data_IF_388628640060
#
_entry.id   IF_388628640060
#
_cell.length_a   1.000
_cell.length_b   1.000
_cell.length_c   1.000
_cell.angle_alpha   90.00
_cell.angle_beta   90.00
_cell.angle_gamma   90.00
#
_symmetry.space_group_name_H-M   'P 1'
#
loop_
_entity.id
_entity.type
_entity.pdbx_description
1 polymer ?
#
# COMPACT_ATOMS: atom_id res chain seq x y z
N UNK A 1 -20.94 -33.12 21.74
CA UNK A 1 -19.94 -32.01 22.13
C UNK A 1 -20.94 -30.53 22.52
N UNK A 2 -20.39 -30.40 23.46
CA UNK A 2 -21.33 -29.17 23.97
C UNK A 2 -20.52 -27.90 23.43
N UNK A 3 -21.50 -27.30 22.95
CA UNK A 3 -21.38 -25.86 22.34
C UNK A 3 -22.69 -24.64 23.30
N UNK A 4 -21.81 -23.51 23.43
CA UNK A 4 -22.76 -23.28 23.82
C UNK A 4 -23.31 -21.68 23.31
N UNK A 5 -24.41 -21.14 23.52
CA UNK A 5 -24.78 -20.16 22.25
C UNK A 5 -24.58 -19.06 23.37
N UNK A 6 -23.80 -17.84 23.42
CA UNK A 6 -23.66 -16.81 23.89
C UNK A 6 -24.10 -15.24 23.36
N UNK A 7 -24.42 -14.57 23.95
CA UNK A 7 -25.21 -13.31 23.38
C UNK A 7 -24.33 -12.08 24.35
N UNK A 8 -23.63 -11.31 23.14
CA UNK A 8 -22.63 -10.58 23.34
C UNK A 8 -23.20 -8.85 23.09
N UNK A 9 -23.47 -8.32 24.11
CA UNK A 9 -23.95 -6.50 23.67
C UNK A 9 -23.33 -5.94 23.77
N UNK A 10 -22.87 -4.56 23.31
CA UNK A 10 -22.39 -3.42 23.33
C UNK A 10 -22.87 -2.56 22.82
N UNK A 11 -23.29 -1.42 23.14
CA UNK A 11 -24.62 -0.40 22.99
C UNK A 11 -25.25 -0.75 22.46
N UNK A 12 -26.04 -0.45 21.29
CA UNK A 12 -27.56 -1.29 20.77
C UNK A 12 -26.86 -2.30 19.77
N UNK A 13 -25.60 -2.85 19.92
CA UNK A 13 -25.16 -4.04 18.96
C UNK A 13 -24.79 -5.28 20.31
N UNK A 14 -25.81 -5.84 19.35
CA UNK A 14 -26.65 -7.24 19.49
C UNK A 14 -26.17 -8.21 18.90
N UNK A 15 -25.05 -9.73 19.27
CA UNK A 15 -24.64 -10.55 18.47
C UNK A 15 -24.39 -11.66 19.07
N UNK A 16 -25.09 -13.02 18.43
CA UNK A 16 -24.97 -14.36 18.95
C UNK A 16 -24.06 -15.21 18.28
N UNK A 17 -23.03 -15.34 19.14
CA UNK A 17 -21.57 -16.05 19.21
C UNK A 17 -22.10 -17.80 19.73
N UNK A 18 -21.76 -18.78 18.78
CA UNK A 18 -21.50 -20.20 19.35
C UNK A 18 -20.30 -20.22 20.12
N UNK A 19 -20.13 -20.52 21.42
CA UNK A 19 -18.72 -21.13 22.01
C UNK A 19 -18.67 -22.22 22.10
N UNK A 20 -18.04 -23.05 20.90
CA UNK A 20 -17.58 -24.56 21.05
C UNK A 20 -16.22 -24.66 22.05
N UNK A 21 -16.63 -26.38 22.24
CA UNK A 21 -15.92 -27.01 23.45
C UNK A 21 -14.17 -26.65 23.03
N UNK A 22 -13.19 -26.37 22.47
CA UNK A 22 -12.49 -25.65 21.90
C UNK A 22 -12.15 -24.39 22.50
N UNK A 23 -12.95 -23.20 22.33
CA UNK A 23 -13.13 -21.83 22.53
C UNK A 23 -13.61 -21.76 23.87
N UNK A 24 -14.35 -22.32 24.41
CA UNK A 24 -14.77 -22.86 26.20
C UNK A 24 -13.39 -22.90 26.96
N UNK A 25 -12.44 -23.71 26.28
CA UNK A 25 -11.29 -23.60 26.96
C UNK A 25 -9.84 -22.17 26.77
N UNK A 26 -10.24 -21.51 26.22
CA UNK A 26 -9.56 -20.11 25.84
C UNK A 26 -9.64 -19.02 26.78
N UNK A 27 -9.41 -18.00 26.78
CA UNK A 27 -9.68 -17.43 27.45
C UNK A 27 -10.72 -16.11 27.56
N UNK A 28 -11.47 -15.73 28.16
CA UNK A 28 -12.69 -14.54 27.28
C UNK A 28 -12.51 -13.88 26.89
N UNK A 29 -11.51 -13.22 27.05
CA UNK A 29 -11.08 -11.85 25.43
C UNK A 29 -11.16 -12.76 24.29
N UNK A 30 -10.10 -13.94 24.52
CA UNK A 30 -10.21 -14.87 22.75
C UNK A 30 -11.15 -15.20 22.69
N UNK A 31 -12.25 -15.96 23.64
CA UNK A 31 -12.95 -16.80 22.88
C UNK A 31 -14.22 -16.25 22.58
N UNK A 32 -14.67 -14.61 22.96
CA UNK A 32 -15.73 -14.02 22.94
C UNK A 32 -15.57 -12.43 22.61
N UNK A 33 -14.39 -12.16 23.37
CA UNK A 33 -14.45 -10.39 23.14
C UNK A 33 -13.92 -9.79 21.73
N UNK A 34 -12.83 -10.61 21.68
CA UNK A 34 -12.26 -10.13 20.34
C UNK A 34 -13.22 -10.78 19.13
N UNK A 35 -13.31 -11.94 18.89
CA UNK A 35 -14.11 -12.31 17.72
C UNK A 35 -15.71 -10.93 17.76
N UNK A 36 -16.13 -11.01 18.64
CA UNK A 36 -17.46 -9.84 18.74
C UNK A 36 -16.47 -8.59 18.51
N UNK A 37 -15.51 -8.31 19.27
CA UNK A 37 -14.86 -6.07 18.58
C UNK A 37 -14.55 -6.81 17.15
N UNK A 38 -14.09 -7.79 16.12
CA UNK A 38 -13.53 -7.51 15.02
C UNK A 38 -15.30 -7.50 14.50
N UNK A 39 -16.19 -8.13 14.64
CA UNK A 39 -17.87 -7.85 13.72
C UNK A 39 -18.00 -6.39 14.33
N UNK A 40 -18.27 -5.96 15.34
CA UNK A 40 -18.48 -5.12 15.48
C UNK A 40 -18.12 -3.36 15.63
N UNK A 41 -16.39 -3.50 15.40
CA UNK A 41 -15.31 -3.10 14.48
C UNK A 41 -16.28 -3.11 12.89
N UNK A 42 -16.36 -3.91 12.35
CA UNK A 42 -16.46 -4.12 10.84
C UNK A 42 -18.25 -3.53 10.68
N UNK A 43 -18.99 -3.76 11.73
CA UNK A 43 -20.28 -3.11 12.06
C UNK A 43 -20.19 -1.53 11.70
N UNK A 44 -19.29 -1.07 13.09
CA UNK A 44 -19.59 0.52 12.81
C UNK A 44 -18.35 1.24 12.88
N UNK A 45 -17.45 0.82 11.72
CA UNK A 45 -16.35 1.37 11.12
C UNK A 45 -15.36 2.02 12.40
N UNK A 46 -15.47 0.91 13.23
CA UNK A 46 -14.55 1.42 14.70
C UNK A 46 -13.43 0.31 15.07
N UNK A 47 -12.44 0.78 15.54
CA UNK A 47 -11.18 0.47 16.18
C UNK A 47 -11.08 0.07 17.18
N UNK A 48 -12.18 -1.01 17.90
CA UNK A 48 -11.86 -0.96 19.32
C UNK A 48 -11.17 -1.71 19.99
N UNK A 49 -10.32 -2.10 20.45
CA UNK A 49 -9.51 -2.95 21.56
C UNK A 49 -9.96 -3.59 22.84
N UNK A 50 -9.95 -4.87 22.95
CA UNK A 50 -10.51 -4.97 24.76
C UNK A 50 -10.05 -4.37 25.21
N UNK A 51 -8.58 -3.83 25.49
CA UNK A 51 -8.37 -3.05 26.54
C UNK A 51 -8.96 -1.54 26.63
N UNK A 52 -10.03 -1.36 25.97
CA UNK A 52 -10.80 0.06 26.05
C UNK A 52 -11.81 -0.12 26.55
N UNK A 53 -12.46 -1.47 26.94
CA UNK A 53 -13.71 -2.07 27.94
C UNK A 53 -13.20 -1.50 29.40
N UNK A 54 -14.24 -0.61 29.65
CA UNK A 54 -13.92 -0.40 31.36
C UNK A 54 -14.71 -1.72 32.38
N UNK A 55 -15.65 -2.27 31.80
CA UNK A 55 -16.45 -3.09 32.59
C UNK A 55 -16.67 -4.47 31.53
N UNK A 56 -16.61 -5.51 31.86
CA UNK A 56 -17.32 -6.76 31.15
C UNK A 56 -18.07 -7.69 31.78
N UNK A 57 -19.78 -8.06 32.08
CA UNK A 57 -20.34 -8.31 32.84
C UNK A 57 -20.62 -9.65 32.33
N UNK A 58 -20.91 -10.75 33.16
CA UNK A 58 -21.34 -11.94 32.41
C UNK A 58 -22.70 -12.30 33.21
N UNK A 59 -23.66 -12.50 32.76
CA UNK A 59 -25.06 -12.43 33.13
C UNK A 59 -25.23 -11.47 34.45
N UNK A 60 -24.92 -10.01 34.32
CA UNK A 60 -25.01 -8.86 35.07
C UNK A 60 -24.18 -9.39 36.59
N UNK A 61 -23.14 -10.15 36.50
CA UNK A 61 -21.91 -9.70 37.46
C UNK A 61 -20.82 -9.50 36.74
N UNK A 62 -20.05 -7.99 37.18
CA UNK A 62 -18.70 -7.92 36.87
C UNK A 62 -17.45 -8.94 36.60
N UNK A 63 -16.45 -9.46 35.56
CA UNK A 63 -15.20 -10.06 35.29
C UNK A 63 -14.42 -9.07 35.43
N UNK A 64 -13.57 -8.99 36.42
CA UNK A 64 -12.79 -8.09 36.61
C UNK A 64 -11.16 -8.65 35.82
N UNK A 65 -11.26 -10.03 35.41
CA UNK A 65 -10.05 -10.83 34.87
C UNK A 65 -10.14 -11.48 33.51
N UNK A 66 -10.24 -10.95 32.30
CA UNK A 66 -11.01 -11.32 31.20
C UNK A 66 -9.63 -12.26 30.38
N UNK A 67 -8.73 -12.72 31.15
CA UNK A 67 -7.79 -13.81 30.70
C UNK A 67 -8.29 -15.27 31.58
N UNK A 68 -9.40 -15.35 32.43
CA UNK A 68 -9.72 -16.54 32.37
C UNK A 68 -10.66 -17.12 31.86
N UNK A 69 -10.29 -18.62 32.07
CA UNK A 69 -10.72 -19.44 30.63
C UNK A 69 -12.78 -19.44 30.78
N UNK A 70 -13.53 -19.20 29.68
CA UNK A 70 -14.68 -18.89 29.48
C UNK A 70 -15.27 -19.98 29.73
N UNK A 71 -15.39 -21.04 29.89
CA UNK A 71 -15.46 -22.06 31.06
C UNK A 71 -16.34 -21.90 32.00
N UNK A 72 -15.32 -21.45 32.87
CA UNK A 72 -15.09 -20.83 34.17
C UNK A 72 -15.89 -19.86 34.48
N UNK A 73 -16.35 -18.78 33.40
CA UNK A 73 -17.12 -17.82 33.67
C UNK A 73 -18.52 -17.94 33.32
N UNK A 74 -18.69 -18.83 32.93
CA UNK A 74 -20.23 -19.21 31.95
C UNK A 74 -20.57 -20.48 33.14
N UNK A 75 -19.78 -20.60 34.02
CA UNK A 75 -20.57 -21.45 35.73
C UNK A 75 -21.80 -22.64 35.00
N UNK A 76 -21.85 -23.14 33.62
CA UNK A 76 -22.82 -24.22 33.50
C UNK A 76 -23.93 -23.84 33.13
N UNK A 77 -24.14 -22.13 32.65
CA UNK A 77 -25.20 -21.84 32.18
C UNK A 77 -25.28 -22.55 30.48
N UNK A 78 -26.51 -22.42 30.38
CA UNK A 78 -27.13 -23.03 28.85
C UNK A 78 -27.06 -21.49 27.77
N UNK A 79 -27.27 -20.64 28.17
CA UNK A 79 -27.15 -19.01 27.56
C UNK A 79 -26.69 -17.88 27.86
N UNK A 80 -25.11 -17.88 28.01
CA UNK A 80 -24.56 -16.95 29.25
C UNK A 80 -25.28 -15.44 27.97
N UNK A 81 -24.95 -14.13 29.05
CA UNK A 81 -25.17 -13.14 27.98
C UNK A 81 -24.31 -12.25 28.51
N UNK A 82 -23.06 -11.66 27.82
CA UNK A 82 -22.32 -10.89 27.87
C UNK A 82 -22.37 -9.43 27.75
N UNK A 83 -22.12 -8.20 28.45
CA UNK A 83 -22.77 -7.01 28.54
C UNK A 83 -21.13 -6.45 28.69
N UNK A 84 -20.58 -5.52 27.96
CA UNK A 84 -19.62 -4.87 27.45
C UNK A 84 -19.86 -3.65 27.74
N UNK A 85 -18.73 -2.86 28.27
CA UNK A 85 -19.41 -1.12 28.73
C UNK A 85 -17.82 -0.27 28.51
N UNK A 86 -18.03 0.53 28.04
CA UNK A 86 -16.77 1.85 27.74
C UNK A 86 -17.16 2.75 28.95
N UNK A 87 -16.16 3.50 29.70
CA UNK A 87 -15.94 4.41 30.67
C UNK A 87 -16.83 5.49 30.64
N UNK A 88 -17.87 5.51 31.40
CA UNK A 88 -18.47 7.15 31.10
C UNK A 88 -17.99 7.80 32.50
N UNK A 89 -17.76 8.78 31.90
CA UNK A 89 -17.10 10.15 33.17
C UNK A 89 -18.98 10.54 33.54
N UNK A 90 -18.57 11.14 34.96
CA UNK A 90 -19.67 11.48 35.33
C UNK A 90 -20.70 11.88 34.95
N UNK A 91 -22.00 11.84 35.25
CA UNK A 91 -23.64 12.18 34.68
C UNK A 91 -23.65 14.23 34.86
N UNK A 92 -23.40 14.42 33.62
CA UNK A 92 -23.51 15.95 32.97
C UNK A 92 -24.62 16.80 32.84
N UNK A 93 -24.89 17.83 33.79
CA UNK A 93 -25.92 18.68 33.39
C UNK A 93 -26.98 18.45 31.92
N UNK A 94 -27.97 19.03 31.72
CA UNK A 94 -28.82 19.25 30.42
C UNK A 94 -27.81 20.47 29.81
N UNK A 95 -27.56 19.21 28.44
CA UNK A 95 -26.69 19.89 27.69
C UNK A 95 -26.39 21.64 27.22
N UNK A 96 -25.71 22.41 27.83
CA UNK A 96 -25.83 23.79 26.69
C UNK A 96 -25.84 23.41 25.37
N UNK A 97 -26.67 24.42 24.72
CA UNK A 97 -26.93 24.70 23.09
C UNK A 97 -25.71 24.14 22.47
N UNK A 98 -26.08 23.03 22.07
CA UNK A 98 -24.62 22.12 20.87
C UNK A 98 -23.53 22.92 20.05
N UNK A 99 -22.56 22.87 20.85
CA UNK A 99 -21.26 23.58 20.25
C UNK A 99 -21.14 22.41 19.06
N UNK A 100 -20.88 22.67 17.56
CA UNK A 100 -20.49 21.98 17.22
C UNK A 100 -19.57 20.62 16.82
N UNK A 101 -19.31 19.43 16.95
CA UNK A 101 -18.48 18.17 16.88
C UNK A 101 -17.59 18.47 15.90
N UNK A 102 -17.38 19.53 15.25
CA UNK A 102 -16.16 19.74 13.92
C UNK A 102 -15.02 20.29 14.81
N UNK A 103 -15.42 20.96 15.88
CA UNK A 103 -14.18 21.99 16.34
C UNK A 103 -12.81 21.38 16.91
N UNK A 104 -13.35 20.11 17.46
CA UNK A 104 -12.21 19.47 18.30
C UNK A 104 -10.96 18.71 17.68
N UNK A 105 -11.42 17.86 16.13
CA UNK A 105 -10.48 17.59 15.22
C UNK A 105 -10.08 18.18 14.41
N UNK A 106 -10.49 19.46 13.88
CA UNK A 106 -10.15 20.73 13.31
C UNK A 106 -9.18 20.97 14.04
N UNK A 107 -9.23 21.38 15.30
CA UNK A 107 -8.42 22.04 16.45
C UNK A 107 -7.08 21.20 16.02
N UNK A 108 -7.16 20.03 17.28
CA UNK A 108 -6.16 19.09 16.82
C UNK A 108 -5.41 18.55 15.39
N UNK A 109 -5.80 18.70 14.39
CA UNK A 109 -4.97 18.61 12.59
C UNK A 109 -4.22 19.78 12.84
N UNK A 110 -5.03 20.79 13.05
CA UNK A 110 -4.54 22.10 13.05
C UNK A 110 -3.33 22.34 14.01
N UNK A 111 -3.34 21.93 15.00
CA UNK A 111 -2.43 21.59 16.21
C UNK A 111 -0.87 20.74 15.33
N UNK A 112 -1.41 19.68 15.29
CA UNK A 112 -0.32 18.62 14.51
C UNK A 112 0.24 19.06 13.25
N UNK A 113 -1.05 20.09 12.55
CA UNK A 113 -0.15 21.01 11.52
C UNK A 113 0.86 21.62 11.48
N UNK A 114 0.58 22.59 12.85
CA UNK A 114 1.56 23.38 12.85
C UNK A 114 2.78 23.14 13.66
N UNK A 115 2.92 22.06 14.33
CA UNK A 115 3.78 20.91 14.77
C UNK A 115 4.87 20.95 13.93
N UNK A 116 4.20 20.28 12.90
CA UNK A 116 5.64 20.19 11.88
C UNK A 116 5.66 21.27 11.05
N UNK A 117 5.09 21.52 10.93
CA UNK A 117 5.47 23.57 9.92
C UNK A 117 6.53 24.21 11.20
N UNK A 118 6.47 23.98 12.37
CA UNK A 118 7.46 24.39 13.59
C UNK A 118 9.33 23.24 13.14
N UNK A 119 9.16 22.58 12.85
CA UNK A 119 10.00 21.20 12.65
C UNK A 119 10.64 21.43 12.01
N UNK A 120 12.22 21.36 12.25
CA UNK A 120 13.63 21.41 11.27
C UNK A 120 13.41 19.95 10.44
N UNK A 121 13.43 19.89 8.52
CA UNK A 121 13.79 18.83 8.33
C UNK A 121 14.31 17.76 8.56
N UNK A 122 15.44 18.53 9.27
CA UNK A 122 16.69 17.39 10.23
C UNK A 122 16.46 16.99 11.39
N UNK A 123 15.05 17.49 12.30
CA UNK A 123 14.63 16.42 13.50
C UNK A 123 14.35 14.98 13.82
N UNK A 124 15.01 14.81 14.87
CA UNK A 124 15.00 13.39 15.02
C UNK A 124 13.04 12.85 15.22
N UNK A 125 13.41 11.39 14.41
CA UNK A 125 12.14 10.73 14.13
C UNK A 125 11.10 10.84 15.61
N UNK A 126 11.42 10.89 16.68
CA UNK A 126 10.38 10.99 17.58
C UNK A 126 9.79 12.28 18.01
N UNK A 127 10.25 13.31 17.40
CA UNK A 127 9.96 14.77 16.86
C UNK A 127 8.69 14.70 16.12
N UNK A 128 8.94 13.77 14.94
CA UNK A 128 7.83 14.04 13.98
C UNK A 128 6.65 12.93 13.75
N UNK A 129 6.58 11.83 14.90
CA UNK A 129 5.89 10.86 14.65
C UNK A 129 4.70 10.73 15.31
N UNK A 130 4.53 11.70 16.50
CA UNK A 130 3.18 12.11 17.02
C UNK A 130 2.13 12.70 16.28
N UNK A 131 2.80 13.88 15.72
CA UNK A 131 1.83 14.90 14.77
C UNK A 131 1.52 13.76 13.41
N UNK A 132 2.15 13.61 13.14
CA UNK A 132 1.76 12.26 12.04
C UNK A 132 1.04 11.35 11.92
N UNK A 133 0.80 10.41 13.76
CA UNK A 133 0.16 9.31 13.60
C UNK A 133 -1.13 10.22 13.78
N UNK A 134 -1.17 11.07 14.62
CA UNK A 134 -2.42 12.35 14.81
C UNK A 134 -3.48 12.57 13.03
N UNK A 135 -2.56 13.07 12.37
CA UNK A 135 -3.14 13.00 10.91
C UNK A 135 -3.50 12.12 10.44
N UNK A 136 -2.92 10.65 10.33
CA UNK A 136 -2.87 9.42 10.17
C UNK A 136 -4.22 9.22 10.57
N UNK A 137 -5.04 9.33 11.83
CA UNK A 137 -6.13 8.68 12.13
C UNK A 137 -7.29 9.82 11.71
N UNK A 138 -7.10 11.23 12.16
CA UNK A 138 -7.91 12.02 11.70
C UNK A 138 -8.25 12.06 9.98
N UNK A 139 -7.43 11.96 8.78
CA UNK A 139 -7.43 11.23 7.41
C UNK A 139 -8.14 10.45 7.00
N UNK A 140 -8.67 9.01 8.56
CA UNK A 140 -9.32 8.06 7.99
C UNK A 140 -10.80 8.03 8.51
N UNK A 141 -10.66 8.98 9.77
CA UNK A 141 -12.07 8.91 10.83
C UNK A 141 -12.65 10.20 10.19
N UNK A 142 -11.81 10.75 10.14
CA UNK A 142 -12.63 12.38 10.21
C UNK A 142 -12.70 13.42 8.85
N UNK A 143 -12.41 12.73 7.71
CA UNK A 143 -12.43 13.48 6.64
C UNK A 143 -13.03 14.54 6.06
N UNK A 144 -14.01 14.46 6.29
CA UNK A 144 -15.14 14.87 5.90
C UNK A 144 -15.50 16.10 6.56
N UNK A 145 -15.20 15.90 7.56
CA UNK A 145 -15.26 16.85 8.89
C UNK A 145 -15.13 18.42 8.47
N UNK A 146 -15.48 19.53 8.46
CA UNK A 146 -14.60 20.64 8.15
C UNK A 146 -13.46 21.15 8.25
N UNK A 147 -12.62 21.68 8.01
CA UNK A 147 -11.22 22.65 8.00
C UNK A 147 -10.70 20.90 8.21
N UNK A 148 -10.48 19.86 8.81
CA UNK A 148 -10.01 18.63 8.74
C UNK A 148 -9.00 18.59 7.13
N UNK A 149 -10.24 18.66 5.88
CA UNK A 149 -9.25 18.04 4.99
C UNK A 149 -8.38 19.27 4.37
N UNK A 150 -8.71 20.69 4.86
CA UNK A 150 -7.56 21.39 4.71
C UNK A 150 -6.49 21.51 5.01
N UNK A 151 -6.57 21.05 6.45
CA UNK A 151 -5.22 21.10 7.40
C UNK A 151 -4.19 19.80 6.52
N UNK A 152 -4.80 18.61 6.34
CA UNK A 152 -3.79 17.72 5.75
C UNK A 152 -4.24 17.68 4.02
N UNK A 153 -4.14 18.50 3.51
CA UNK A 153 -3.67 18.71 2.35
C UNK A 153 -2.33 20.19 2.07
N UNK A 154 -1.69 20.21 3.18
CA UNK A 154 -0.17 20.66 4.05
C UNK A 154 0.56 20.25 2.70
N UNK A 155 0.97 21.01 1.65
CA UNK A 155 2.09 20.10 0.96
C UNK A 155 3.73 19.85 1.68
N UNK A 156 3.61 20.13 2.78
CA UNK A 156 4.72 20.10 3.92
C UNK A 156 4.93 18.57 4.56
N UNK A 157 3.73 18.21 4.64
CA UNK A 157 3.22 16.90 5.03
C UNK A 157 3.75 15.33 3.94
N UNK A 158 3.67 16.11 2.94
CA UNK A 158 3.93 14.99 2.02
C UNK A 158 5.20 14.99 1.43
N UNK A 159 5.75 16.57 1.50
CA UNK A 159 7.83 16.44 1.29
C UNK A 159 8.56 15.76 2.03
N UNK A 160 7.54 15.68 3.89
CA UNK A 160 8.18 14.69 5.09
C UNK A 160 8.20 13.12 4.90
N UNK A 161 7.04 12.81 3.83
CA UNK A 161 7.01 11.25 3.50
C UNK A 161 7.59 10.88 2.79
N UNK A 162 7.96 11.79 1.89
CA UNK A 162 9.26 11.94 0.61
C UNK A 162 10.60 11.55 1.23
N UNK A 163 11.46 12.69 2.44
CA UNK A 163 12.12 12.73 2.78
C UNK A 163 12.53 11.37 4.06
N UNK A 164 11.50 10.55 4.07
CA UNK A 164 11.62 9.19 5.30
C UNK A 164 11.77 8.32 4.56
N UNK A 165 10.76 8.29 2.98
CA UNK A 165 11.14 7.47 2.16
C UNK A 165 12.29 6.90 1.63
N UNK A 166 13.27 7.89 1.65
CA UNK A 166 14.40 8.57 -0.10
C UNK A 166 15.39 7.90 0.94
N UNK A 167 15.73 7.63 2.23
CA UNK A 167 16.88 7.59 2.85
C UNK A 167 17.63 6.46 2.58
N UNK A 168 18.60 6.25 2.25
CA UNK A 168 19.53 6.00 1.39
C UNK A 168 20.44 4.72 1.85
N UNK A 169 21.01 4.79 3.71
CA UNK A 169 21.61 3.92 4.44
C UNK A 169 20.77 3.35 5.75
N UNK A 170 20.39 1.82 5.73
CA UNK A 170 19.77 1.57 6.87
C UNK A 170 20.70 1.96 7.85
N UNK A 171 21.91 2.09 8.52
CA UNK A 171 22.72 2.19 9.38
C UNK A 171 22.56 3.56 9.97
N UNK A 172 21.65 4.51 9.01
CA UNK A 172 22.06 6.05 9.55
C UNK A 172 20.23 5.79 9.83
N UNK A 173 19.71 4.74 10.16
CA UNK A 173 18.04 4.65 10.60
C UNK A 173 17.90 4.77 12.10
N UNK A 174 17.24 5.90 12.64
CA UNK A 174 16.56 5.48 14.19
C UNK A 174 15.23 4.68 14.19
N UNK A 175 15.53 3.90 15.44
CA UNK A 175 14.53 2.92 15.62
C UNK A 175 13.40 3.19 15.59
N UNK A 176 12.58 4.18 15.55
CA UNK A 176 11.73 4.50 15.05
C UNK A 176 11.41 5.05 13.46
N UNK A 177 12.32 5.44 12.61
CA UNK A 177 12.46 6.02 11.44
C UNK A 177 11.22 5.21 10.50
N UNK A 178 11.31 3.98 10.71
CA UNK A 178 10.37 2.79 10.06
C UNK A 178 8.92 2.76 10.15
N UNK A 179 8.27 3.53 11.51
CA UNK A 179 6.92 3.86 11.80
C UNK A 179 6.21 5.02 11.14
N UNK A 180 7.37 6.14 11.34
CA UNK A 180 7.26 7.79 10.53
C UNK A 180 7.18 7.55 9.32
N UNK A 181 8.04 6.76 8.69
CA UNK A 181 7.70 6.64 6.90
C UNK A 181 6.14 5.67 6.49
N UNK A 182 5.69 4.82 7.40
CA UNK A 182 4.60 4.33 6.90
C UNK A 182 3.74 5.17 7.41
N UNK A 183 3.24 5.86 8.37
CA UNK A 183 2.44 6.23 8.74
C UNK A 183 2.48 7.93 7.63
N UNK A 184 3.58 8.41 7.19
CA UNK A 184 3.55 9.81 6.17
C UNK A 184 3.23 9.23 4.97
N UNK A 185 3.36 7.91 4.27
CA UNK A 185 2.84 6.74 3.19
C UNK A 185 1.41 6.61 3.26
N UNK A 186 1.21 6.54 4.63
CA UNK A 186 -0.35 6.51 4.55
C UNK A 186 -1.30 7.26 4.21
N UNK A 187 -0.63 8.74 4.97
CA UNK A 187 -1.45 9.91 4.95
C UNK A 187 -1.25 9.95 3.65
N UNK A 188 -0.58 10.31 2.99
CA UNK A 188 -0.22 10.64 1.54
C UNK A 188 -1.27 9.95 0.76
N UNK A 189 -1.31 8.14 0.68
CA UNK A 189 -2.43 7.59 0.09
C UNK A 189 -4.00 7.73 0.81
N UNK A 190 -4.14 8.39 1.96
CA UNK A 190 -5.63 8.76 2.64
C UNK A 190 -5.76 10.42 1.75
N UNK A 191 -4.63 10.99 1.87
CA UNK A 191 -5.19 12.44 1.13
C UNK A 191 -5.57 12.38 -0.79
N UNK A 192 -4.67 11.27 -0.66
CA UNK A 192 -5.02 11.33 -2.17
C UNK A 192 -6.30 10.42 -2.50
N UNK A 193 -6.93 9.47 -2.22
CA UNK A 193 -8.24 9.29 -1.94
C UNK A 193 -9.55 9.62 -1.45
N UNK A 194 -8.92 10.55 -0.83
CA UNK A 194 -10.37 11.68 -0.10
C UNK A 194 -10.76 12.44 -1.40
N UNK A 195 -10.04 13.21 -2.28
CA UNK A 195 -10.04 14.34 -3.47
C UNK A 195 -8.54 14.61 -4.25
N UNK A 196 -8.52 13.01 -4.95
CA UNK A 196 -7.56 13.97 -5.81
C UNK A 196 -7.13 15.37 -7.00
N UNK A 197 -8.01 15.38 -6.76
CA UNK A 197 -8.17 17.03 -7.93
C UNK A 197 -7.71 17.93 -6.67
N UNK A 198 -8.84 18.12 -5.44
CA UNK A 198 -8.18 19.07 -4.44
C UNK A 198 -6.79 19.09 -4.13
N UNK A 199 -6.62 17.77 -4.03
CA UNK A 199 -5.41 17.02 -3.61
C UNK A 199 -4.32 17.73 -4.23
N UNK A 200 -4.28 16.87 -5.43
CA UNK A 200 -3.80 17.60 -6.81
C UNK A 200 -3.12 19.03 -6.71
N UNK A 201 -4.28 19.76 -7.08
CA UNK A 201 -4.47 21.15 -6.68
C UNK A 201 -3.69 21.84 -5.49
N UNK A 202 -3.74 21.52 -4.42
CA UNK A 202 -2.98 21.67 -3.04
C UNK A 202 -1.72 21.56 -3.46
N UNK A 203 -0.97 20.36 -3.64
CA UNK A 203 0.14 19.87 -4.00
C UNK A 203 1.21 20.87 -4.77
N UNK A 204 -0.13 21.27 -6.22
CA UNK A 204 0.90 22.13 -7.44
C UNK A 204 0.11 23.47 -7.86
N UNK A 205 0.09 23.80 -6.50
CA UNK A 205 -0.57 25.00 -6.80
C UNK A 205 1.12 26.27 -6.70
N UNK A 206 1.05 27.12 -6.95
CA UNK A 206 1.86 28.17 -7.84
C UNK A 206 2.78 28.70 -6.07
N UNK A 207 2.18 28.58 -5.12
CA UNK A 207 2.44 28.95 -3.87
C UNK A 207 3.48 27.44 -3.14
N UNK A 208 3.17 26.16 -3.72
CA UNK A 208 3.99 25.06 -3.26
C UNK A 208 4.90 24.64 -4.31
N UNK A 209 6.47 25.00 -3.59
CA UNK A 209 7.39 23.90 -4.35
C UNK A 209 7.31 22.53 -3.82
N UNK A 210 6.33 22.09 -3.14
CA UNK A 210 6.35 20.69 -2.66
C UNK A 210 6.47 19.78 -3.71
N UNK A 211 5.64 19.54 -5.01
CA UNK A 211 6.03 18.61 -5.70
C UNK A 211 7.30 18.68 -6.25
N UNK A 212 8.13 19.91 -6.71
CA UNK A 212 8.94 20.12 -7.12
C UNK A 212 10.54 19.26 -6.48
N UNK A 213 10.30 19.95 -4.75
CA UNK A 213 10.95 19.27 -3.99
C UNK A 213 10.91 18.21 -4.02
N UNK A 214 10.24 17.15 -4.02
CA UNK A 214 9.93 16.15 -3.97
C UNK A 214 10.17 15.27 -4.76
N UNK A 215 9.98 15.47 -6.16
CA UNK A 215 10.64 15.02 -7.06
C UNK A 215 12.47 15.27 -7.24
N UNK A 216 12.87 16.30 -6.74
CA UNK A 216 14.49 16.69 -7.11
C UNK A 216 14.74 15.26 -5.84
N UNK A 217 14.18 15.51 -4.57
CA UNK A 217 14.56 14.63 -3.45
C UNK A 217 14.34 12.81 -4.22
N UNK A 218 13.23 12.26 -4.80
CA UNK A 218 13.41 11.13 -5.56
C UNK A 218 14.36 11.23 -6.46
N UNK A 219 14.41 11.86 -7.34
CA UNK A 219 16.07 11.66 -7.91
C UNK A 219 17.32 11.68 -7.55
N UNK A 220 17.47 12.13 -6.33
CA UNK A 220 18.79 11.94 -5.83
C UNK A 220 18.79 10.73 -5.21
N UNK A 221 17.99 10.07 -4.78
CA UNK A 221 18.20 9.01 -4.59
C UNK A 221 18.27 7.29 -4.94
N UNK A 222 19.70 7.53 -5.32
CA UNK A 222 20.51 6.59 -6.11
C UNK A 222 20.44 4.80 -5.61
N UNK A 223 20.16 4.93 -4.29
CA UNK A 223 19.87 3.95 -3.40
C UNK A 223 19.33 4.38 -2.07
N UNK A 224 18.02 3.31 -2.49
CA UNK A 224 17.07 3.05 -1.38
C UNK A 224 17.26 1.70 -0.41
N UNK A 225 17.13 1.82 0.65
CA UNK A 225 17.15 0.81 1.62
C UNK A 225 15.86 -0.11 1.38
N UNK A 226 16.24 -1.30 1.40
CA UNK A 226 15.12 -2.14 0.96
C UNK A 226 13.85 -2.57 1.54
N UNK A 227 14.25 -2.19 3.35
CA UNK A 227 12.59 -1.75 3.67
C UNK A 227 12.18 -0.29 3.45
N UNK A 228 12.69 0.19 2.82
CA UNK A 228 11.78 1.46 2.20
C UNK A 228 11.50 1.78 1.15
N UNK A 229 11.81 0.45 0.05
CA UNK A 229 11.33 0.45 -1.80
C UNK A 229 9.60 0.30 -1.78
N UNK A 230 9.20 0.00 -0.65
CA UNK A 230 7.54 -0.21 -0.48
C UNK A 230 7.17 1.27 -0.55
N UNK A 231 7.26 1.73 0.61
CA UNK A 231 6.44 3.26 0.87
C UNK A 231 7.68 4.37 -0.13
N UNK A 232 8.93 4.17 -0.85
CA UNK A 232 9.45 4.76 -1.37
C UNK A 232 8.19 4.76 -3.40
N UNK A 233 7.70 3.44 -3.52
CA UNK A 233 6.67 2.91 -4.61
C UNK A 233 5.90 3.53 -4.43
N UNK A 234 5.08 3.60 -3.22
CA UNK A 234 3.60 4.10 -2.86
C UNK A 234 3.72 5.83 -3.31
N UNK A 235 4.87 6.83 -3.02
CA UNK A 235 4.89 7.78 -3.18
C UNK A 235 4.80 8.15 -4.37
N UNK A 236 6.03 7.68 -5.68
CA UNK A 236 6.26 8.04 -6.45
C UNK A 236 4.67 7.67 -7.67
N UNK A 237 3.78 6.03 -6.94
CA UNK A 237 2.42 6.09 -7.74
C UNK A 237 1.79 6.96 -7.13
N UNK A 238 1.59 7.28 -6.13
CA UNK A 238 0.69 8.40 -6.25
C UNK A 238 0.80 10.15 -6.35
N UNK A 239 1.92 10.31 -6.33
CA UNK A 239 2.74 11.11 -7.41
C UNK A 239 2.58 11.30 -8.80
N UNK A 240 2.76 9.98 -9.74
CA UNK A 240 2.17 9.63 -11.00
C UNK A 240 0.24 9.82 -11.37
N UNK A 241 -0.16 9.74 -9.95
CA UNK A 241 -2.30 9.70 -10.44
C UNK A 241 -2.24 11.36 -10.29
N UNK A 242 -0.94 12.32 -9.91
CA UNK A 242 -1.31 13.44 -10.37
C UNK A 242 -1.12 14.71 -11.72
N UNK A 243 -2.24 14.91 -12.09
CA UNK A 243 -2.25 15.40 -13.38
C UNK A 243 -1.06 16.16 -13.70
N UNK A 244 -0.75 17.46 -12.71
CA UNK A 244 0.61 18.50 -12.60
C UNK A 244 1.62 17.75 -12.58
N UNK A 245 2.12 16.28 -12.39
CA UNK A 245 2.90 15.31 -12.66
C UNK A 245 3.26 14.48 -13.54
N UNK A 246 2.19 13.84 -13.84
CA UNK A 246 1.72 13.31 -15.43
C UNK A 246 2.34 13.28 -16.21
N UNK A 247 2.66 14.65 -16.88
CA UNK A 247 2.59 14.97 -18.18
C UNK A 247 4.11 15.80 -17.78
N UNK A 248 5.04 15.93 -18.94
CA UNK A 248 5.93 16.80 -18.48
C UNK A 248 7.21 16.89 -17.95
N UNK A 249 8.04 18.15 -17.35
CA UNK A 249 9.49 17.77 -17.04
C UNK A 249 9.73 16.50 -15.76
N UNK A 250 8.01 16.82 -14.54
CA UNK A 250 8.08 16.03 -13.48
C UNK A 250 7.89 14.76 -13.64
N UNK A 251 7.39 14.40 -14.88
CA UNK A 251 6.87 13.12 -15.37
C UNK A 251 8.25 12.49 -15.92
N UNK A 252 9.30 12.88 -16.55
CA UNK A 252 10.34 12.76 -16.81
C UNK A 252 11.36 12.41 -15.96
N UNK A 253 11.37 13.33 -14.67
CA UNK A 253 12.08 12.97 -13.31
C UNK A 253 11.61 11.89 -12.76
N UNK A 254 10.59 11.94 -12.18
CA UNK A 254 9.80 10.80 -11.63
C UNK A 254 10.33 9.66 -12.02
N UNK A 255 9.92 10.00 -13.37
CA UNK A 255 10.35 8.02 -14.33
C UNK A 255 12.02 7.71 -14.27
N UNK A 256 13.04 8.76 -14.26
CA UNK A 256 14.09 8.68 -13.90
C UNK A 256 14.51 7.68 -12.29
N UNK A 257 13.93 8.76 -11.33
CA UNK A 257 13.72 8.08 -10.02
C UNK A 257 13.17 6.50 -10.11
N UNK A 258 11.89 6.04 -11.00
CA UNK A 258 11.17 5.18 -10.68
C UNK A 258 12.61 3.92 -11.07
N UNK A 259 12.91 4.05 -12.64
CA UNK A 259 13.69 3.12 -13.11
C UNK A 259 15.02 2.85 -11.93
N UNK A 260 15.94 3.95 -11.58
CA UNK A 260 17.02 4.15 -10.67
C UNK A 260 16.55 2.82 -9.63
N UNK A 261 15.48 3.00 -8.69
CA UNK A 261 14.94 2.58 -7.55
C UNK A 261 14.57 1.03 -8.27
N UNK A 262 13.87 0.73 -9.52
CA UNK A 262 13.92 -0.41 -10.07
C UNK A 262 15.15 -1.45 -10.85
N UNK A 263 16.30 -0.99 -10.99
CA UNK A 263 17.59 -1.25 -10.95
C UNK A 263 18.02 -2.08 -9.87
N UNK A 264 17.55 -0.88 -9.08
CA UNK A 264 18.53 -1.37 -7.49
C UNK A 264 17.63 -2.41 -6.96
N UNK A 265 16.25 -2.52 -7.05
CA UNK A 265 15.49 -3.76 -6.84
C UNK A 265 15.34 -5.01 -7.06
N UNK A 266 15.95 -4.67 -8.49
CA UNK A 266 16.57 -6.01 -9.93
C UNK A 266 17.43 -6.81 -9.27
N UNK A 267 18.90 -6.20 -8.59
CA UNK A 267 19.41 -6.95 -7.59
C UNK A 267 19.60 -7.47 -6.74
N UNK A 268 18.56 -7.03 -5.40
CA UNK A 268 18.05 -7.04 -4.34
C UNK A 268 16.75 -8.16 -4.13
N UNK A 269 15.51 -8.01 -4.64
CA UNK A 269 14.33 -7.88 -4.45
C UNK A 269 13.63 -8.99 -5.18
N UNK A 270 14.10 -8.53 -6.80
CA UNK A 270 13.60 -9.77 -7.82
C UNK A 270 14.33 -11.39 -7.82
N UNK A 271 14.83 -11.74 -7.09
CA UNK A 271 15.47 -12.98 -6.47
C UNK A 271 14.43 -13.60 -5.45
N UNK A 272 13.83 -13.26 -4.39
CA UNK A 272 13.15 -13.59 -3.65
C UNK A 272 11.47 -14.18 -3.53
N UNK A 273 11.85 -15.22 -3.21
CA UNK A 273 10.14 -15.61 -3.38
C UNK A 273 9.27 -14.68 -2.58
N UNK A 274 8.22 -14.77 -3.20
CA UNK A 274 7.01 -13.69 -2.95
C UNK A 274 6.15 -14.82 -1.84
N UNK A 275 6.35 -14.45 -0.51
CA UNK A 275 5.68 -14.62 0.97
C UNK A 275 5.91 -13.63 1.41
N UNK A 276 6.22 -12.38 1.74
CA UNK A 276 6.79 -11.42 2.31
C UNK A 276 5.61 -10.10 2.14
N UNK A 277 5.34 -9.31 2.83
CA UNK A 277 4.76 -8.37 2.39
C UNK A 277 6.04 -6.93 1.61
N UNK A 278 7.21 -7.23 1.96
CA UNK A 278 8.26 -6.61 0.82
C UNK A 278 7.81 -6.65 -0.93
N UNK A 279 7.11 -8.29 -0.93
CA UNK A 279 6.88 -8.13 -2.20
C UNK A 279 5.81 -7.48 -3.18
N UNK A 280 5.44 -6.45 -2.36
CA UNK A 280 4.55 -5.58 -3.42
C UNK A 280 5.19 -4.42 -3.87
N UNK A 281 6.30 -3.97 -3.04
CA UNK A 281 7.16 -2.98 -3.72
C UNK A 281 7.43 -2.62 -5.05
N UNK A 282 8.29 -3.86 -5.91
CA UNK A 282 8.14 -3.70 -7.18
C UNK A 282 6.54 -3.63 -8.16
N UNK A 283 6.07 -3.96 -7.61
CA UNK A 283 4.28 -4.19 -8.69
C UNK A 283 3.82 -2.47 -8.45
N UNK A 284 4.38 -1.30 -7.06
CA UNK A 284 4.08 -0.20 -6.86
C UNK A 284 5.01 0.78 -7.79
N UNK A 285 5.80 0.34 -7.88
CA UNK A 285 6.88 1.13 -9.02
C UNK A 285 6.66 0.42 -10.69
N UNK A 286 6.13 -0.53 -10.99
CA UNK A 286 5.72 -0.80 -12.41
C UNK A 286 4.43 0.08 -12.97
N UNK A 287 3.43 -0.40 -11.85
CA UNK A 287 2.09 0.29 -11.62
C UNK A 287 2.45 1.90 -11.89
N UNK A 288 3.66 2.94 -11.56
CA UNK A 288 3.65 3.69 -11.89
C UNK A 288 4.20 4.31 -13.16
N UNK A 289 5.31 3.41 -13.27
CA UNK A 289 5.82 3.39 -15.12
C UNK A 289 4.89 3.08 -15.85
N UNK A 290 4.15 2.09 -15.87
CA UNK A 290 2.64 2.18 -16.85
C UNK A 290 1.71 3.21 -16.85
N UNK A 291 1.18 3.90 -15.68
CA UNK A 291 0.25 4.84 -15.41
C UNK A 291 1.24 5.92 -16.02
N UNK A 292 2.35 6.36 -16.29
CA UNK A 292 3.10 7.79 -16.63
C UNK A 292 2.90 7.06 -18.24
N UNK A 293 3.67 6.22 -18.84
CA UNK A 293 4.22 5.35 -19.94
C UNK A 293 2.26 5.40 -21.10
N UNK A 294 1.40 5.33 -20.42
CA UNK A 294 0.13 5.50 -20.95
C UNK A 294 -0.17 6.94 -21.02
N UNK A 295 0.11 7.97 -20.38
CA UNK A 295 -0.45 9.24 -20.69
C UNK A 295 0.38 10.23 -21.53
N UNK A 296 1.84 9.45 -21.72
CA UNK A 296 2.86 10.60 -22.79
C UNK A 296 3.71 9.82 -23.26
N UNK A 297 3.52 9.67 -24.79
CA UNK A 297 4.16 8.73 -25.60
C UNK A 297 5.25 8.77 -25.91
N UNK A 298 6.18 9.81 -25.77
CA UNK A 298 7.42 10.21 -25.72
C UNK A 298 8.48 9.41 -24.58
N UNK A 299 7.84 9.57 -23.04
CA UNK A 299 8.01 8.87 -22.05
C UNK A 299 7.89 7.35 -22.12
N UNK A 300 6.86 6.75 -23.04
CA UNK A 300 6.58 5.67 -23.10
C UNK A 300 7.34 4.91 -24.24
N UNK A 301 8.62 5.58 -25.50
CA UNK A 301 9.55 5.30 -25.82
C UNK A 301 10.45 5.26 -25.22
N UNK A 302 10.49 6.34 -24.13
CA UNK A 302 11.95 6.49 -23.52
C UNK A 302 12.20 5.16 -22.64
N UNK A 303 11.24 4.58 -22.01
CA UNK A 303 11.19 4.26 -20.81
C UNK A 303 11.53 2.30 -21.72
N UNK A 304 10.99 2.69 -22.89
CA UNK A 304 11.06 1.24 -23.75
C UNK A 304 12.18 1.00 -24.04
N UNK A 305 12.84 1.85 -24.29
CA UNK A 305 14.37 1.96 -24.62
C UNK A 305 15.46 1.78 -23.43
N UNK A 306 14.89 2.21 -22.30
CA UNK A 306 15.47 1.87 -21.21
C UNK A 306 15.61 0.78 -20.45
N UNK A 307 14.33 0.10 -21.09
CA UNK A 307 13.96 -1.70 -20.27
C UNK A 307 14.73 -2.32 -21.30
N UNK A 308 14.72 -2.23 -22.75
CA UNK A 308 14.70 -2.91 -23.97
C UNK A 308 15.87 -2.53 -24.53
N UNK A 309 17.17 -2.83 -24.59
CA UNK A 309 17.96 -2.98 -25.99
C UNK A 309 17.53 -2.41 -26.88
N UNK A 310 18.05 -1.42 -27.53
CA UNK A 310 17.70 -0.60 -29.43
C UNK A 310 17.75 -2.27 -30.02
N UNK A 311 18.38 -2.82 -30.30
CA UNK A 311 18.24 -4.22 -30.84
C UNK A 311 17.36 -4.89 -30.84
N UNK A 312 16.25 -5.23 -29.79
CA UNK A 312 15.87 -6.55 -29.29
C UNK A 312 14.53 -6.50 -29.81
N UNK A 313 14.26 -5.83 -31.04
CA UNK A 313 13.40 -6.28 -31.81
C UNK A 313 13.09 -6.42 -33.30
N UNK A 314 14.44 -6.44 -33.79
CA UNK A 314 15.18 -7.05 -34.66
C UNK A 314 16.11 -7.95 -34.42
N UNK A 315 16.02 -8.59 -33.36
CA UNK A 315 16.61 -10.08 -32.95
C UNK A 315 15.76 -11.22 -33.94
N UNK A 316 16.63 -11.80 -34.73
CA UNK A 316 16.18 -12.79 -35.71
C UNK A 316 16.30 -13.73 -34.54
N UNK A 317 15.09 -14.82 -33.98
CA UNK A 317 15.15 -16.01 -33.13
C UNK A 317 15.95 -17.26 -33.89
N UNK A 318 17.06 -17.11 -33.32
CA UNK A 318 18.04 -18.73 -33.31
C UNK A 318 18.46 -19.67 -32.52
N UNK A 319 18.62 -20.85 -32.67
CA UNK A 319 19.40 -21.71 -31.37
C UNK A 319 20.37 -21.20 -30.86
N UNK A 320 21.10 -20.36 -31.35
CA UNK A 320 22.36 -19.81 -31.15
C UNK A 320 22.04 -18.21 -30.54
N UNK A 321 20.97 -17.39 -31.27
CA UNK A 321 20.47 -16.21 -30.32
C UNK A 321 18.92 -16.12 -29.93
N UNK A 322 19.19 -16.86 -28.76
CA UNK A 322 17.68 -16.73 -28.04
C UNK A 322 17.73 -15.05 -27.21
N UNK A 323 17.15 -14.29 -27.70
CA UNK A 323 17.27 -13.00 -27.03
C UNK A 323 16.71 -12.96 -25.22
N UNK A 324 16.22 -14.20 -25.28
CA UNK A 324 15.77 -13.85 -23.74
C UNK A 324 16.62 -15.03 -22.84
N UNK A 325 17.08 -15.41 -22.97
CA UNK A 325 18.50 -15.94 -22.71
C UNK A 325 19.23 -14.98 -21.99
N UNK A 326 20.08 -14.78 -20.58
CA UNK A 326 20.87 -14.39 -20.32
C UNK A 326 22.34 -14.54 -21.07
N UNK A 327 23.10 -13.27 -21.14
CA UNK A 327 24.73 -13.79 -21.83
C UNK A 327 25.51 -14.68 -21.39
N UNK A 328 25.36 -14.98 -20.09
CA UNK A 328 26.36 -15.77 -18.95
C UNK A 328 25.80 -17.20 -19.37
N UNK A 329 24.72 -17.69 -19.62
CA UNK A 329 24.16 -18.71 -20.13
C UNK A 329 23.99 -19.95 -21.08
N UNK A 330 24.01 -21.23 -21.01
CA UNK A 330 24.42 -22.30 -21.98
C UNK A 330 22.88 -22.09 -23.18
N UNK A 331 22.86 -22.29 -24.15
CA UNK A 331 21.91 -22.77 -25.26
C UNK A 331 20.78 -23.22 -24.48
N UNK A 332 20.81 -23.86 -23.69
CA UNK A 332 19.85 -25.66 -23.72
C UNK A 332 19.25 -24.38 -22.34
N UNK A 333 19.39 -23.57 -21.84
CA UNK A 333 19.21 -22.99 -20.79
C UNK A 333 18.13 -22.96 -20.16
N UNK A 334 17.05 -23.71 -19.26
CA UNK A 334 15.85 -23.61 -19.16
C UNK A 334 15.18 -22.65 -18.51
N UNK A 335 14.15 -21.40 -19.39
CA UNK A 335 13.56 -20.28 -19.13
C UNK A 335 13.07 -20.46 -17.41
N UNK A 336 12.95 -21.18 -16.87
CA UNK A 336 12.37 -21.90 -15.17
C UNK A 336 13.81 -20.60 -14.62
N UNK A 337 14.62 -21.58 -14.93
CA UNK A 337 15.89 -20.95 -13.84
C UNK A 337 16.03 -19.86 -13.37
N UNK A 338 16.14 -19.80 -12.05
CA UNK A 338 16.69 -18.32 -11.19
C UNK A 338 17.52 -17.46 -12.34
N UNK A 339 17.18 -16.50 -12.57
CA UNK A 339 18.21 -15.55 -13.09
C UNK A 339 19.22 -15.00 -12.41
N UNK A 340 20.93 -15.17 -12.94
CA UNK A 340 20.90 -14.68 -12.40
C UNK A 340 21.52 -13.12 -11.38
N UNK A 341 22.47 -13.02 -11.01
CA UNK A 341 22.46 -11.55 -10.48
C UNK A 341 22.94 -10.84 -11.01
N UNK A 342 22.53 -9.16 -11.39
CA UNK A 342 23.00 -8.48 -12.61
C UNK A 342 21.92 -9.27 -13.61
N UNK A 343 21.19 -10.04 -13.65
CA UNK A 343 20.61 -10.19 -14.71
C UNK A 343 19.86 -8.71 -15.27
N UNK A 344 19.49 -8.21 -16.49
CA UNK A 344 19.05 -7.46 -17.04
C UNK A 344 17.57 -7.42 -16.52
N UNK A 345 16.36 -5.97 -16.10
CA UNK A 345 15.84 -5.78 -16.01
C UNK A 345 14.70 -6.83 -16.93
N UNK A 346 14.74 -6.22 -18.07
CA UNK A 346 13.76 -6.85 -18.95
C UNK A 346 13.35 -8.26 -19.19
N UNK A 347 14.38 -9.11 -18.60
CA UNK A 347 14.19 -10.63 -18.85
C UNK A 347 13.65 -10.78 -17.33
N UNK A 348 13.69 -10.25 -16.42
CA UNK A 348 12.90 -10.36 -14.77
C UNK A 348 11.87 -10.29 -15.53
N UNK A 349 11.46 -9.29 -15.98
CA UNK A 349 10.22 -8.54 -16.28
C UNK A 349 9.54 -9.58 -17.36
N UNK A 350 9.88 -10.48 -18.19
CA UNK A 350 9.01 -11.34 -19.38
C UNK A 350 9.29 -12.37 -18.26
N UNK A 351 10.28 -13.16 -17.17
CA UNK A 351 10.10 -13.89 -16.07
C UNK A 351 8.46 -13.90 -15.51
N UNK A 352 8.66 -12.70 -15.29
CA UNK A 352 7.12 -12.48 -14.40
C UNK A 352 5.93 -12.85 -14.82
N UNK A 353 5.53 -12.82 -16.24
CA UNK A 353 4.66 -13.48 -17.12
C UNK A 353 4.42 -14.71 -17.06
N UNK A 354 5.00 -15.34 -16.39
CA UNK A 354 4.78 -16.98 -16.01
C UNK A 354 4.83 -17.00 -14.39
N UNK A 355 4.89 -16.55 -13.54
CA UNK A 355 5.20 -16.80 -12.40
C UNK A 355 3.13 -17.03 -11.89
N UNK A 356 3.70 -17.53 -10.21
CA UNK A 356 2.46 -17.91 -9.69
C UNK A 356 1.64 -16.79 -9.13
N UNK A 357 2.42 -15.76 -9.04
CA UNK A 357 1.61 -14.94 -8.26
C UNK A 357 0.87 -13.82 -9.46
N UNK A 358 -0.39 -14.39 -9.71
CA UNK A 358 -1.45 -13.72 -10.12
C UNK A 358 -1.52 -11.86 -10.57
N UNK A 359 -1.45 -11.23 -8.87
CA UNK A 359 -1.50 -10.02 -9.34
C UNK A 359 0.06 -9.50 -9.81
N UNK A 360 1.00 -9.93 -9.68
CA UNK A 360 2.65 -9.27 -10.18
C UNK A 360 2.42 -9.68 -11.89
N UNK A 361 1.98 -11.08 -12.13
CA UNK A 361 1.74 -11.48 -13.45
C UNK A 361 1.00 -10.02 -13.99
N UNK A 362 -0.36 -10.13 -13.80
CA UNK A 362 -1.42 -9.00 -14.45
C UNK A 362 -0.54 -7.32 -15.11
N UNK A 363 0.01 -7.13 -13.40
CA UNK A 363 0.72 -5.82 -13.62
C UNK A 363 1.65 -5.55 -14.46
N UNK A 364 2.74 -6.72 -14.70
CA UNK A 364 3.95 -6.86 -15.47
C UNK A 364 3.24 -6.87 -16.68
N UNK A 365 2.28 -7.84 -16.94
CA UNK A 365 1.85 -7.70 -18.54
C UNK A 365 1.33 -6.43 -19.03
N UNK A 366 0.77 -5.71 -17.70
CA UNK A 366 -0.09 -4.44 -18.53
C UNK A 366 0.65 -3.33 -18.66
N UNK A 367 1.58 -3.70 -17.95
CA UNK A 367 2.94 -2.58 -18.34
C UNK A 367 3.66 -3.15 -19.75
N UNK A 368 3.96 -3.99 -20.17
CA UNK A 368 4.75 -4.80 -21.08
C UNK A 368 3.47 -4.22 -22.50
N UNK A 369 2.64 -4.41 -22.36
CA UNK A 369 1.64 -4.18 -23.00
C UNK A 369 1.24 -2.28 -23.44
N UNK A 370 1.56 -1.86 -22.54
CA UNK A 370 1.48 -0.24 -22.25
C UNK A 370 2.46 0.11 -22.90
N UNK A 371 3.73 -0.55 -23.00
CA UNK A 371 5.42 -0.10 -23.51
C UNK A 371 4.56 -0.27 -25.60
N UNK A 372 4.43 -1.63 -25.37
CA UNK A 372 4.19 -2.16 -26.70
C UNK A 372 3.42 -1.43 -27.73
N UNK A 373 2.87 -0.04 -27.33
CA UNK A 373 1.73 0.70 -27.37
C UNK A 373 0.07 0.29 -28.20
N UNK A 374 0.21 -0.42 -27.23
CA UNK A 374 -0.99 -1.59 -26.82
C UNK A 374 -1.25 -2.25 -28.24
N UNK A 375 -0.43 -2.82 -28.52
CA UNK A 375 -0.48 -3.32 -29.73
C UNK A 375 0.16 -4.95 -29.14
N UNK A 376 -0.47 -6.06 -29.51
CA UNK A 376 -0.48 -7.73 -29.44
C UNK A 376 0.58 -8.28 -30.09
N UNK A 377 0.41 -8.07 -31.75
CA UNK A 377 2.02 -8.52 -32.08
C UNK A 377 3.11 -8.07 -31.42
N UNK A 378 3.18 -6.29 -31.28
CA UNK A 378 4.43 -5.89 -30.77
C UNK A 378 4.77 -6.00 -29.07
N UNK A 379 3.66 -6.83 -28.54
CA UNK A 379 4.00 -7.77 -26.93
C UNK A 379 4.56 -8.98 -27.25
N UNK A 380 4.43 -9.73 -28.44
CA UNK A 380 4.74 -10.98 -28.59
C UNK A 380 6.25 -10.83 -29.19
N UNK A 381 6.37 -9.98 -29.97
CA UNK A 381 7.65 -9.53 -29.91
C UNK A 381 8.49 -8.90 -29.04
N UNK A 382 7.69 -7.89 -28.47
CA UNK A 382 8.92 -7.95 -27.00
C UNK A 382 9.19 -9.24 -26.14
N UNK A 383 8.22 -10.03 -25.91
CA UNK A 383 8.38 -11.13 -24.78
C UNK A 383 8.46 -12.30 -24.96
N UNK A 384 7.81 -12.70 -26.36
CA UNK A 384 7.95 -14.14 -26.65
C UNK A 384 6.61 -14.90 -26.63
N UNK A 385 5.89 -15.30 -27.66
CA UNK A 385 4.78 -16.02 -27.99
C UNK A 385 4.14 -16.67 -26.38
N UNK A 386 5.40 -17.59 -26.35
CA UNK A 386 5.36 -18.22 -24.73
C UNK A 386 4.82 -17.68 -23.37
N UNK A 387 5.67 -16.72 -23.41
CA UNK A 387 5.15 -15.68 -22.07
C UNK A 387 4.17 -14.80 -22.32
N UNK A 388 4.11 -14.52 -23.46
CA UNK A 388 2.78 -13.44 -23.35
C UNK A 388 1.20 -14.24 -23.92
N UNK A 389 1.50 -15.62 -24.16
CA UNK A 389 0.17 -16.50 -24.47
C UNK A 389 -0.96 -16.45 -22.89
N UNK A 390 -0.48 -16.57 -21.44
CA UNK A 390 -0.83 -16.26 -20.43
C UNK A 390 -1.92 -15.22 -20.62
N UNK A 391 -1.29 -14.24 -20.46
CA UNK A 391 -2.04 -13.01 -20.35
C UNK A 391 -3.15 -12.29 -21.02
N UNK A 392 -2.76 -12.75 -22.61
CA UNK A 392 -3.39 -12.27 -24.05
C UNK A 392 -4.88 -13.28 -23.99
N UNK A 393 -4.46 -14.27 -23.34
CA UNK A 393 -5.49 -15.11 -23.54
C UNK A 393 -6.82 -15.06 -22.16
N UNK A 394 -6.30 -14.59 -20.90
CA UNK A 394 -6.75 -13.74 -19.95
C UNK A 394 -7.61 -12.59 -20.32
N UNK A 395 -7.41 -11.61 -21.28
CA UNK A 395 -8.30 -10.80 -21.82
C UNK A 395 -8.63 -10.82 -22.96
N UNK A 396 -8.97 -12.45 -23.55
CA UNK A 396 -9.58 -12.47 -24.75
C UNK A 396 -8.74 -12.31 -26.54
N UNK A 397 -7.41 -12.04 -25.73
CA UNK A 397 -6.87 -11.11 -27.24
C UNK A 397 -6.41 -12.36 -28.12
N UNK A 398 -5.95 -13.53 -27.53
CA UNK A 398 -4.95 -14.76 -27.83
C UNK A 398 -5.77 -14.77 -29.53
N UNK A 399 -6.99 -15.27 -29.39
CA UNK A 399 -7.88 -15.75 -30.78
C UNK A 399 -7.67 -14.76 -31.60
N UNK A 400 -7.82 -13.07 -31.30
CA UNK A 400 -7.53 -12.03 -32.75
C UNK A 400 -6.07 -11.93 -33.06
N UNK A 401 -4.66 -12.06 -32.33
CA UNK A 401 -3.65 -13.13 -32.67
C UNK A 401 -3.09 -13.62 -33.39
N UNK A 402 -3.81 -14.46 -33.04
CA UNK A 402 -3.68 -16.04 -33.76
C UNK A 402 -4.42 -15.57 -35.12
N UNK A 403 -5.05 -15.00 -35.78
CA UNK A 403 -6.29 -14.87 -36.93
C UNK A 403 -5.39 -13.34 -37.34
N UNK A 404 -4.59 -12.75 -36.69
CA UNK A 404 -3.15 -11.81 -36.90
C UNK A 404 -2.31 -12.52 -37.99
N UNK A 405 -1.65 -13.36 -37.44
CA UNK A 405 -0.45 -14.16 -37.49
C UNK A 405 -0.78 -14.74 -38.76
N UNK A 406 -1.83 -15.74 -39.09
CA UNK A 406 -2.29 -16.19 -40.24
C UNK A 406 -2.89 -15.62 -41.55
N UNK A 407 -3.08 -14.28 -41.87
CA UNK A 407 -3.24 -13.53 -42.63
C UNK A 407 -1.71 -12.58 -42.75
N UNK A 408 -0.33 -12.57 -42.47
CA UNK A 408 0.38 -12.40 -42.79
C UNK A 408 1.18 -13.16 -43.07
#
# INVERSE_FOLDING_TARGET
MKSIPVVVTLDDVKLKLTCTEALLQKALVDAVITPFLGAYNKKRNASVAAAQLSSVHVDGREVCDVSVKAADVFGGTEAPTVELSFGTAAPTPPPPAALPASDGAARECNDAVARLLELPAHAPVEAWAPPLHVLCIHSRDSCEAPGVADCLLVPRVVLYAAQRACVADEALLPAGGTVAASEAATLLNNLLKMDRARAGGALAGADSRAVPDIIALLSEAPKIALSRLRQFGQICFQLSLLPAVASGPYAEALTGAVRSALAWASVTVLSLDNTGSEGYAPVLLLLTLQKISATDAALCTAVRAALFPPDWLSFEFTKERDPYRPPCMEPNWDPNTPLPIGAPVHLRLVQRLTCTNHTLKTVVGDLLYTLSGEDAGELVRLVGLGSAAGWLSERGMFSAFQQTAQAS
#
